data_IF_470284302426
#
_entry.id   IF_470284302426
#
_cell.length_a   1.000
_cell.length_b   1.000
_cell.length_c   1.000
_cell.angle_alpha   90.00
_cell.angle_beta   90.00
_cell.angle_gamma   90.00
#
_symmetry.space_group_name_H-M   'P 1'
#
loop_
_entity.id
_entity.type
_entity.pdbx_description
1 polymer ?
#
# COMPACT_ATOMS: atom_id res chain seq x y z
N UNK A 1 28.89 0.39 14.37
CA UNK A 1 27.80 0.62 13.27
C UNK A 1 26.14 0.12 13.19
N UNK A 2 25.82 -0.80 13.86
CA UNK A 2 24.18 -1.38 14.10
C UNK A 2 23.60 -0.49 15.11
N UNK A 3 24.29 0.14 15.72
CA UNK A 3 23.19 0.90 17.13
C UNK A 3 22.69 2.59 16.05
N UNK A 4 23.21 2.75 15.17
CA UNK A 4 22.66 4.07 14.37
C UNK A 4 21.41 3.42 14.14
N UNK A 5 21.03 2.52 13.73
CA UNK A 5 19.54 2.12 13.39
C UNK A 5 18.63 2.07 14.27
N UNK A 6 18.86 2.48 15.42
CA UNK A 6 18.40 2.14 16.66
C UNK A 6 16.95 4.05 16.46
N UNK A 7 17.16 4.73 16.26
CA UNK A 7 16.96 5.99 15.74
C UNK A 7 15.74 6.03 15.37
N UNK A 8 14.10 5.80 15.52
CA UNK A 8 12.78 5.87 15.43
C UNK A 8 13.38 6.99 13.65
N UNK A 9 13.26 6.70 12.39
CA UNK A 9 13.19 7.59 11.33
C UNK A 9 12.56 6.85 10.97
N UNK A 10 11.32 8.04 10.64
CA UNK A 10 10.51 8.31 10.12
C UNK A 10 10.16 8.02 8.49
N UNK A 11 11.61 8.30 8.05
CA UNK A 11 12.20 8.02 6.27
C UNK A 11 12.46 6.49 6.57
N UNK A 12 12.36 6.02 7.39
CA UNK A 12 12.83 4.32 7.34
C UNK A 12 11.01 3.80 6.98
N UNK A 13 10.03 4.06 7.85
CA UNK A 13 9.13 3.37 7.88
C UNK A 13 8.29 3.87 6.49
N UNK A 14 8.64 5.41 5.48
CA UNK A 14 7.62 5.73 5.01
C UNK A 14 8.30 4.94 3.74
N UNK A 15 9.74 4.58 4.10
CA UNK A 15 10.55 4.08 2.69
C UNK A 15 9.92 2.55 2.21
N UNK A 16 9.63 1.87 3.57
CA UNK A 16 9.39 0.79 3.75
C UNK A 16 7.76 0.31 3.17
N UNK A 17 7.25 1.34 3.73
CA UNK A 17 5.79 1.14 3.39
C UNK A 17 5.37 1.28 1.45
N UNK A 18 6.09 2.10 1.19
CA UNK A 18 6.22 2.63 -0.07
C UNK A 18 7.07 1.34 -1.12
N UNK A 19 8.13 0.93 -0.57
CA UNK A 19 8.61 -0.17 -1.62
C UNK A 19 7.75 -1.08 -1.18
N UNK A 20 7.17 -1.20 -0.28
CA UNK A 20 6.12 -2.66 0.11
C UNK A 20 4.64 -2.41 -0.96
N UNK A 21 4.60 -1.39 -1.04
CA UNK A 21 2.56 -1.05 -2.12
C UNK A 21 3.51 -1.25 -3.45
N UNK A 22 4.95 -0.64 -4.16
CA UNK A 22 5.21 -0.76 -5.14
C UNK A 22 5.48 -2.41 -5.80
N UNK A 23 5.93 -3.25 -4.71
CA UNK A 23 6.31 -4.90 -4.73
C UNK A 23 5.01 -5.17 -5.28
N UNK A 24 4.24 -4.75 -4.36
CA UNK A 24 3.02 -5.66 -4.20
C UNK A 24 2.11 -5.74 -5.52
N UNK A 25 2.42 -4.07 -5.93
CA UNK A 25 1.20 -3.59 -6.98
C UNK A 25 1.92 -4.49 -8.59
N UNK A 26 3.60 -4.41 -9.04
CA UNK A 26 3.92 -5.29 -9.77
C UNK A 26 3.87 -6.56 -9.23
N UNK A 27 3.46 -7.48 -7.92
CA UNK A 27 3.47 -9.05 -8.67
C UNK A 27 1.64 -8.58 -8.99
N UNK A 28 0.96 -8.36 -8.50
CA UNK A 28 -0.34 -8.05 -8.79
C UNK A 28 -0.76 -7.51 -10.52
N UNK A 29 0.09 -7.15 -11.17
CA UNK A 29 0.43 -6.44 -12.68
C UNK A 29 0.77 -8.13 -13.12
N UNK A 30 1.98 -8.32 -12.66
CA UNK A 30 2.45 -9.86 -13.71
C UNK A 30 1.53 -11.23 -12.98
N UNK A 31 0.40 -10.91 -11.51
CA UNK A 31 -0.61 -12.28 -11.50
C UNK A 31 -1.67 -11.70 -12.47
N UNK A 32 -2.46 -10.70 -13.12
CA UNK A 32 -3.27 -10.18 -13.98
C UNK A 32 -2.72 -10.93 -15.68
N UNK A 33 -1.53 -10.62 -15.65
CA UNK A 33 -0.49 -11.05 -17.69
C UNK A 33 -0.89 -12.39 -17.21
N UNK A 34 -1.03 -13.59 -16.21
CA UNK A 34 -1.25 -14.88 -16.27
C UNK A 34 -2.37 -14.86 -16.50
N UNK A 35 -3.81 -14.11 -16.55
CA UNK A 35 -5.06 -14.59 -16.86
C UNK A 35 -5.32 -13.76 -17.80
N UNK A 36 -4.37 -13.22 -18.97
CA UNK A 36 -4.86 -12.54 -20.05
C UNK A 36 -5.80 -11.14 -19.62
N UNK A 37 -5.46 -10.90 -18.52
CA UNK A 37 -6.04 -9.32 -17.95
C UNK A 37 -5.07 -8.13 -17.64
N UNK A 38 -5.74 -7.12 -17.60
CA UNK A 38 -4.99 -6.12 -17.20
C UNK A 38 -5.64 -5.06 -16.40
N UNK A 39 -4.78 -4.07 -15.97
CA UNK A 39 -5.53 -3.50 -14.62
C UNK A 39 -6.54 -2.30 -15.21
N UNK A 40 -7.03 -2.35 -16.14
CA UNK A 40 -8.23 -1.98 -16.29
C UNK A 40 -9.47 -2.97 -15.95
N UNK A 41 -9.08 -4.20 -16.51
CA UNK A 41 -10.42 -4.76 -16.66
C UNK A 41 -10.99 -5.14 -14.86
N UNK A 42 -10.11 -5.35 -13.74
CA UNK A 42 -10.32 -5.48 -12.66
C UNK A 42 -9.47 -4.48 -11.72
N UNK A 43 -9.17 -3.22 -11.59
CA UNK A 43 -8.50 -2.33 -10.94
C UNK A 43 -8.74 -1.76 -9.45
N UNK A 44 -10.07 -2.92 -8.91
CA UNK A 44 -10.20 -2.89 -7.30
C UNK A 44 -9.05 -3.99 -6.97
N UNK A 45 -8.24 -4.60 -7.34
CA UNK A 45 -7.52 -5.93 -7.62
C UNK A 45 -6.08 -5.10 -6.55
N UNK A 46 -5.91 -4.13 -6.63
CA UNK A 46 -4.85 -3.22 -6.60
C UNK A 46 -4.94 -2.30 -5.39
N UNK A 47 -6.19 -2.79 -4.56
CA UNK A 47 -6.33 -2.08 -3.26
C UNK A 47 -5.57 -3.25 -2.49
N UNK A 48 -5.36 -4.73 -2.94
CA UNK A 48 -4.68 -5.41 -1.70
C UNK A 48 -3.25 -5.48 -1.95
N UNK A 49 -2.62 -4.38 -3.06
CA UNK A 49 -1.16 -3.82 -2.56
C UNK A 49 -0.89 -3.34 -1.42
N UNK A 50 -1.77 -2.77 -1.07
CA UNK A 50 -1.63 -2.08 0.25
C UNK A 50 -1.59 -2.83 2.14
N UNK A 51 -2.32 -4.02 1.56
CA UNK A 51 -2.21 -5.00 2.67
C UNK A 51 -0.80 -5.18 3.54
N UNK A 52 0.13 -5.19 2.68
CA UNK A 52 1.88 -5.77 3.25
C UNK A 52 2.25 -4.59 4.16
N UNK A 53 1.56 -2.91 3.82
CA UNK A 53 1.95 -1.71 4.36
C UNK A 53 1.49 -1.90 5.69
N UNK A 54 0.12 -2.36 5.24
CA UNK A 54 -0.99 -2.39 6.65
C UNK A 54 -0.73 -3.35 7.74
N UNK A 55 0.24 -4.26 7.40
CA UNK A 55 0.49 -5.57 8.62
C UNK A 55 1.57 -4.89 8.79
N UNK A 56 2.62 -4.23 7.83
CA UNK A 56 3.74 -3.70 8.51
C UNK A 56 3.46 -2.42 9.28
N UNK A 57 2.83 -1.43 9.33
CA UNK A 57 2.17 -0.98 10.58
C UNK A 57 1.84 -1.45 11.47
N UNK A 58 0.82 -2.60 11.55
CA UNK A 58 0.39 -3.22 12.75
C UNK A 58 1.55 -4.05 13.45
N UNK A 59 2.79 -4.48 12.69
CA UNK A 59 3.78 -5.13 13.37
C UNK A 59 4.49 -3.96 13.92
N UNK A 60 4.93 -2.69 13.09
CA UNK A 60 5.63 -1.46 13.93
C UNK A 60 5.04 -1.06 15.31
N UNK A 61 3.62 -0.99 15.44
CA UNK A 61 2.61 -0.81 17.02
C UNK A 61 2.60 -2.17 17.54
N UNK A 62 3.06 -3.00 17.24
CA UNK A 62 3.33 -4.20 18.37
C UNK A 62 4.53 -4.52 18.87
N UNK A 63 5.83 -4.15 18.12
CA UNK A 63 7.19 -3.86 18.52
C UNK A 63 7.23 -2.74 18.71
N UNK A 64 6.98 -2.54 20.33
CA UNK A 64 7.12 -1.21 21.03
C UNK A 64 8.34 -0.50 21.21
N UNK A 65 9.16 -0.70 19.99
CA UNK A 65 10.37 0.23 19.91
C UNK A 65 10.57 1.48 18.54
N UNK A 66 9.25 1.79 18.35
CA UNK A 66 9.19 2.78 17.83
C UNK A 66 7.57 3.69 17.97
N UNK A 67 8.15 5.28 18.34
CA UNK A 67 6.86 5.49 19.16
C UNK A 67 6.12 6.38 17.96
N UNK A 68 6.40 6.58 16.58
CA UNK A 68 5.62 6.79 15.35
C UNK A 68 5.39 5.63 14.41
N UNK A 69 4.18 5.17 14.02
CA UNK A 69 4.09 4.46 12.99
C UNK A 69 3.37 5.46 11.47
N UNK A 70 3.15 7.06 12.54
CA UNK A 70 2.52 7.99 11.83
C UNK A 70 3.11 8.17 9.97
N UNK A 71 4.81 8.12 9.80
CA UNK A 71 5.15 8.20 8.73
C UNK A 71 4.47 6.91 7.81
N UNK A 72 4.14 5.97 8.82
CA UNK A 72 3.29 4.57 7.34
C UNK A 72 1.77 5.13 7.38
N UNK A 73 1.10 5.39 8.34
CA UNK A 73 -0.14 5.96 8.29
C UNK A 73 -0.07 7.09 7.05
N UNK A 74 0.87 8.29 7.01
CA UNK A 74 0.93 8.77 5.80
C UNK A 74 0.89 8.70 4.45
N UNK A 75 2.06 7.50 4.64
CA UNK A 75 2.34 7.04 3.34
C UNK A 75 0.72 6.37 2.87
N UNK A 76 -0.07 5.51 3.85
CA UNK A 76 -1.10 4.87 3.46
C UNK A 76 -2.35 5.77 3.05
N UNK A 77 -2.13 6.85 3.44
CA UNK A 77 -3.32 7.90 2.74
C UNK A 77 -3.44 8.55 2.08
N UNK A 78 -1.91 9.19 1.75
CA UNK A 78 -1.73 10.03 0.28
C UNK A 78 -1.52 8.51 -0.50
N UNK A 79 -1.42 7.53 -0.73
CA UNK A 79 -1.35 6.62 -1.83
C UNK A 79 -2.77 6.05 -1.70
N UNK A 80 -3.40 5.99 -0.68
CA UNK A 80 -4.93 5.33 -0.96
C UNK A 80 -5.86 6.29 -1.55
N UNK A 81 -5.78 7.70 -0.89
CA UNK A 81 -7.26 8.94 -1.19
C UNK A 81 -7.24 9.15 -2.41
N UNK A 82 -5.72 9.04 -3.57
CA UNK A 82 -5.78 9.66 -4.63
C UNK A 82 -6.13 8.17 -5.67
N UNK A 83 -5.95 7.23 -5.38
CA UNK A 83 -6.27 5.74 -5.92
C UNK A 83 -7.99 5.76 -5.98
N UNK A 84 -8.52 5.77 -4.53
CA UNK A 84 -10.00 6.10 -4.37
C UNK A 84 -10.56 6.52 -5.14
N UNK A 85 -10.23 7.99 -5.37
CA UNK A 85 -10.65 9.30 -6.43
C UNK A 85 -10.50 8.74 -7.48
N UNK A 86 -9.26 8.09 -8.05
CA UNK A 86 -8.88 7.56 -9.27
C UNK A 86 -10.04 6.38 -9.32
N UNK A 87 -10.49 5.49 -8.67
CA UNK A 87 -11.29 4.16 -8.74
C UNK A 87 -13.00 5.05 -9.30
N UNK A 88 -13.22 5.74 -8.44
CA UNK A 88 -14.40 6.75 -8.12
C UNK A 88 -14.81 7.37 -9.60
N UNK A 89 -13.67 8.23 -10.39
CA UNK A 89 -13.30 8.61 -11.76
C UNK A 89 -13.55 7.58 -12.84
N UNK A 90 -12.61 6.42 -12.44
CA UNK A 90 -12.91 5.24 -13.39
C UNK A 90 -14.28 4.33 -13.52
N UNK A 91 -15.61 4.84 -12.77
CA UNK A 91 -17.35 4.50 -12.52
C UNK A 91 -16.76 2.93 -11.91
N UNK A 92 -16.07 2.67 -11.62
CA UNK A 92 -15.70 1.31 -10.51
C UNK A 92 -16.52 0.76 -9.18
N UNK A 93 -17.35 2.25 -9.31
CA UNK A 93 -18.17 1.91 -7.94
C UNK A 93 -19.75 2.27 -8.36
N UNK A 94 -19.85 2.93 -9.77
CA UNK A 94 -20.79 2.86 -10.14
C UNK A 94 -21.75 2.27 -11.16
N UNK A 95 -20.85 0.90 -10.99
CA UNK A 95 -21.72 -0.58 -11.12
C UNK A 95 -23.01 -0.66 -10.03
N UNK A 96 -24.18 0.04 -10.55
CA UNK A 96 -25.14 -0.50 -9.86
C UNK A 96 -25.58 -1.94 -10.44
N UNK A 97 -25.79 -3.07 -9.54
CA UNK A 97 -26.04 -4.47 -10.21
C UNK A 97 -27.06 -4.51 -10.76
N UNK A 98 -26.88 -4.52 -12.16
CA UNK A 98 -27.72 -5.29 -13.21
C UNK A 98 -28.02 -6.74 -12.77
#
# INVERSE_FOLDING_TARGET
MINKLRKDDYGFGALVGIISIILTSIILLLGLSLFSKTYNDDPKLFLFSFIPTILLMRWYFKIEYIKSAKAIVLVIVFTLIPYFFFLYTSGVFNTIAK
#
